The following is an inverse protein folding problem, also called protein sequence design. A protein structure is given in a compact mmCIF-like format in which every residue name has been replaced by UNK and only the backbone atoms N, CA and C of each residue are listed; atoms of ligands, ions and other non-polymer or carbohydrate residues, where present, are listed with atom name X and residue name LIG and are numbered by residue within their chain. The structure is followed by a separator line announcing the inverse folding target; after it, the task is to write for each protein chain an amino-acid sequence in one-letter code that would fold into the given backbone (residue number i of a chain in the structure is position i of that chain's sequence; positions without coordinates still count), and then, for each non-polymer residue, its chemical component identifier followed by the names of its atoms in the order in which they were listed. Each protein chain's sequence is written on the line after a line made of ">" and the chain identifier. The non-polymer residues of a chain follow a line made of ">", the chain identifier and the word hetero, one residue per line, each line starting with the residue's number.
data_IF_765510915895
#
_entry.id   IF_765510915895
#
_cell.length_a   1.000
_cell.length_b   1.000
_cell.length_c   1.000
_cell.angle_alpha   90.00
_cell.angle_beta   90.00
_cell.angle_gamma   90.00
#
_symmetry.space_group_name_H-M   'P 1'
#
loop_
_entity.id
_entity.type
_entity.pdbx_description
1 polymer ?
#
# COMPACT_ATOMS: atom_id res chain seq x y z
N UNK A 1 -10.92 -41.72 15.75
CA UNK A 1 -11.57 -40.26 15.84
C UNK A 1 -11.63 -39.60 14.93
N UNK A 2 -12.74 -38.65 14.28
CA UNK A 2 -13.05 -38.11 13.18
C UNK A 2 -12.26 -36.45 13.15
N UNK A 3 -11.78 -36.53 11.87
CA UNK A 3 -11.03 -35.30 11.84
C UNK A 3 -12.38 -34.37 11.55
N UNK A 4 -12.12 -33.08 12.51
CA UNK A 4 -13.01 -32.01 12.63
C UNK A 4 -12.40 -31.09 11.82
N UNK A 5 -13.82 -30.68 10.88
CA UNK A 5 -13.61 -29.61 9.90
C UNK A 5 -13.31 -27.84 10.63
N UNK A 6 -12.50 -27.20 9.90
CA UNK A 6 -12.49 -25.79 10.25
C UNK A 6 -11.03 -25.43 10.51
N UNK A 7 -10.09 -25.62 9.85
CA UNK A 7 -8.69 -24.70 10.27
C UNK A 7 -8.72 -23.56 9.58
N UNK A 8 -9.68 -22.25 10.16
CA UNK A 8 -9.32 -21.39 9.75
C UNK A 8 -7.57 -21.10 9.77
N UNK A 9 -7.05 -20.77 8.52
CA UNK A 9 -5.43 -20.35 8.58
C UNK A 9 -5.31 -19.08 9.10
N UNK A 10 -5.21 -18.36 10.16
CA UNK A 10 -5.10 -17.08 10.88
C UNK A 10 -4.09 -16.80 9.50
N UNK A 11 -4.19 -15.89 8.63
CA UNK A 11 -2.79 -15.68 7.84
C UNK A 11 -2.42 -14.11 8.89
N UNK A 12 -0.99 -14.46 9.47
CA UNK A 12 -0.41 -13.82 10.46
C UNK A 12 0.07 -11.89 9.71
N UNK A 13 -1.02 -11.52 9.45
CA UNK A 13 -0.90 -10.49 8.91
C UNK A 13 -0.20 -9.85 10.14
N UNK A 14 1.27 -10.07 9.97
CA UNK A 14 2.69 -9.22 10.57
C UNK A 14 2.15 -7.50 10.23
N UNK A 15 2.32 -6.65 11.49
CA UNK A 15 1.46 -4.99 11.68
C UNK A 15 2.53 -4.67 11.36
N UNK A 16 2.58 -3.32 10.30
CA UNK A 16 3.88 -3.16 9.75
C UNK A 16 3.69 -1.25 9.84
N UNK A 17 4.68 -0.33 9.75
CA UNK A 17 4.31 1.06 9.65
C UNK A 17 4.49 1.14 7.78
N UNK A 18 3.68 2.13 7.64
CA UNK A 18 3.48 2.35 6.40
C UNK A 18 4.87 3.15 5.97
N UNK A 19 5.54 2.94 4.50
CA UNK A 19 6.76 3.69 4.22
C UNK A 19 6.35 4.28 2.88
N UNK A 20 6.80 5.79 2.98
CA UNK A 20 5.91 6.62 1.78
C UNK A 20 6.67 6.67 0.37
N UNK A 21 7.89 5.68 0.41
CA UNK A 21 8.67 5.35 -0.73
C UNK A 21 7.90 3.75 -1.13
N UNK A 22 6.75 3.35 -1.24
CA UNK A 22 6.14 2.68 -1.17
C UNK A 22 4.78 2.62 -1.78
N UNK A 23 4.44 1.75 -3.04
CA UNK A 23 2.71 2.10 -3.32
C UNK A 23 1.84 1.19 -2.05
N UNK A 24 1.10 2.20 -1.55
CA UNK A 24 -0.02 1.73 -0.72
C UNK A 24 -0.60 0.70 -0.45
N UNK A 25 -1.00 0.80 -2.18
CA UNK A 25 -1.84 -0.25 -2.41
C UNK A 25 -1.42 -1.73 -2.92
N UNK A 26 0.03 -2.05 -3.68
CA UNK A 26 0.58 -2.92 -4.03
C UNK A 26 1.36 -3.42 -3.43
N UNK A 27 2.41 -2.16 -2.57
CA UNK A 27 3.90 -2.89 -1.91
C UNK A 27 4.73 -2.89 -3.14
N UNK A 28 4.30 -2.31 -3.75
CA UNK A 28 5.66 -1.81 -5.10
C UNK A 28 6.32 -0.58 -4.24
N UNK A 29 8.23 -0.98 -4.55
CA UNK A 29 8.89 -0.37 -4.31
C UNK A 29 8.80 0.95 -5.28
N UNK A 30 8.54 2.22 -5.04
CA UNK A 30 8.42 3.40 -6.19
C UNK A 30 9.60 3.86 -6.54
N UNK A 31 10.78 3.22 -6.41
CA UNK A 31 12.06 3.53 -6.81
C UNK A 31 12.40 2.06 -7.75
N UNK A 32 12.46 1.16 -7.45
CA UNK A 32 12.97 0.13 -8.07
C UNK A 32 12.25 -0.85 -8.83
N UNK A 33 10.68 -0.78 -8.27
CA UNK A 33 9.39 -1.27 -9.03
C UNK A 33 9.63 -2.86 -8.47
N UNK A 34 10.49 -3.13 -7.70
CA UNK A 34 10.35 -4.21 -6.95
C UNK A 34 8.77 -4.36 -5.93
N UNK A 35 8.44 -5.84 -6.15
CA UNK A 35 7.15 -5.97 -5.49
C UNK A 35 7.46 -6.56 -3.88
N UNK A 36 7.33 -5.80 -2.93
CA UNK A 36 8.35 -5.80 -1.74
C UNK A 36 7.43 -6.99 -0.84
N UNK A 37 5.87 -7.74 -1.33
CA UNK A 37 5.43 -9.02 -0.49
C UNK A 37 6.46 -9.94 -1.19
N UNK A 38 7.30 -10.02 -1.90
CA UNK A 38 7.74 -11.42 -2.29
C UNK A 38 9.54 -10.92 -2.01
N UNK A 39 9.64 -9.76 -2.43
CA UNK A 39 11.70 -9.19 -2.64
C UNK A 39 11.71 -7.76 -1.82
N UNK A 40 13.31 -8.36 -1.29
CA UNK A 40 13.62 -6.82 -0.26
C UNK A 40 14.40 -6.13 -1.40
N UNK A 41 14.43 -4.60 -1.06
CA UNK A 41 15.30 -3.50 -2.13
C UNK A 41 16.34 -2.72 -0.76
N UNK A 42 17.15 -1.86 -1.16
CA UNK A 42 17.89 -1.41 -0.63
C UNK A 42 17.58 0.49 -0.87
N UNK A 43 16.45 0.57 -1.53
CA UNK A 43 15.74 1.69 -1.64
C UNK A 43 15.51 2.54 -0.33
N UNK A 44 16.04 3.77 -0.06
CA UNK A 44 15.39 4.44 1.02
C UNK A 44 13.76 4.78 0.72
N UNK A 45 12.68 4.19 1.60
CA UNK A 45 11.71 4.12 1.49
C UNK A 45 10.84 4.81 2.40
N UNK A 46 11.74 5.13 2.93
CA UNK A 46 11.23 6.60 4.30
C UNK A 46 10.83 7.94 3.45
N UNK A 47 11.61 8.08 2.45
CA UNK A 47 11.41 9.33 1.72
C UNK A 47 10.62 9.20 0.64
N UNK A 48 10.03 10.54 0.56
CA UNK A 48 8.90 10.14 -1.00
C UNK A 48 9.79 10.83 -1.87
N UNK A 49 9.78 9.76 -3.36
CA UNK A 49 9.65 10.20 -4.69
C UNK A 49 10.09 10.66 -4.74
N UNK A 50 10.96 11.23 -6.28
CA UNK A 50 10.64 12.89 -6.54
C UNK A 50 10.85 12.93 -8.10
N UNK A 51 10.90 13.18 -9.24
CA UNK A 51 10.66 13.40 -10.66
C UNK A 51 11.75 12.87 -11.20
N UNK A 52 13.20 13.14 -10.24
CA UNK A 52 14.61 12.60 -10.72
C UNK A 52 14.45 11.47 -10.14
N UNK A 53 14.15 10.53 -9.16
CA UNK A 53 13.51 8.98 -9.13
C UNK A 53 12.74 8.08 -10.16
N UNK A 54 12.79 8.86 -11.13
CA UNK A 54 12.03 8.31 -12.22
C UNK A 54 13.05 6.81 -13.45
N UNK A 55 12.79 5.50 -13.27
CA UNK A 55 13.45 4.63 -13.97
C UNK A 55 12.52 4.00 -14.69
N UNK A 56 13.07 3.01 -15.66
CA UNK A 56 12.36 3.04 -16.86
C UNK A 56 11.57 1.80 -16.08
N UNK A 57 11.11 0.95 -14.98
CA UNK A 57 10.21 0.29 -13.99
C UNK A 57 9.78 0.97 -13.29
N UNK A 58 9.75 2.48 -13.15
CA UNK A 58 8.85 3.38 -12.32
C UNK A 58 9.07 4.43 -13.01
N UNK A 59 8.12 4.56 -14.06
CA UNK A 59 7.82 6.15 -14.62
C UNK A 59 7.67 7.18 -14.31
N UNK A 60 6.69 6.34 -13.05
CA UNK A 60 6.00 7.68 -12.13
C UNK A 60 5.44 6.90 -10.91
N UNK A 61 4.91 8.10 -9.85
CA UNK A 61 4.02 7.87 -8.55
C UNK A 61 2.89 8.91 -9.01
N UNK A 62 2.04 9.10 -7.82
CA UNK A 62 0.94 9.61 -7.36
C UNK A 62 0.98 9.66 -5.74
N UNK A 63 0.95 10.95 -5.72
CA UNK A 63 0.37 11.26 -3.97
C UNK A 63 -1.29 11.25 -3.96
N UNK A 64 -1.72 10.63 -2.88
CA UNK A 64 -3.06 10.39 -2.60
C UNK A 64 -3.12 11.08 -1.31
N UNK A 65 -4.04 11.63 -1.34
CA UNK A 65 -4.31 12.64 -0.02
C UNK A 65 -6.01 12.19 0.46
N UNK A 66 -5.91 11.14 1.64
CA UNK A 66 -7.34 10.50 1.90
C UNK A 66 -7.72 11.32 2.52
N UNK A 67 -8.73 12.33 2.25
CA UNK A 67 -9.68 12.87 3.92
C UNK A 67 -10.93 11.72 4.04
N UNK A 68 -10.21 11.40 5.49
CA UNK A 68 -11.64 10.69 5.74
C UNK A 68 -13.03 11.46 5.88
N UNK A 69 -12.97 12.47 5.78
CA UNK A 69 -14.58 13.40 6.40
C UNK A 69 -15.08 13.29 4.89
N UNK A 70 -14.46 13.75 3.81
CA UNK A 70 -15.14 13.67 2.37
C UNK A 70 -15.01 12.92 1.19
N UNK A 71 -13.91 11.49 1.95
CA UNK A 71 -13.64 10.63 0.55
C UNK A 71 -14.95 10.10 0.18
N UNK A 72 -14.79 9.68 -1.05
CA UNK A 72 -15.79 8.86 -1.85
C UNK A 72 -15.85 7.04 -0.91
N UNK A 73 -17.11 6.48 -0.90
CA UNK A 73 -17.55 5.44 -0.62
C UNK A 73 -16.64 4.04 -1.25
N UNK A 74 -15.97 4.36 -2.15
CA UNK A 74 -14.66 3.21 -3.18
C UNK A 74 -13.83 3.87 -2.67
N UNK A 75 -13.57 4.99 -2.54
CA UNK A 75 -11.64 5.64 -1.99
C UNK A 75 -11.90 4.84 -0.58
N UNK A 76 -12.54 5.02 0.37
CA UNK A 76 -12.98 4.53 1.62
C UNK A 76 -12.63 3.19 1.82
N UNK A 77 -13.42 2.33 1.04
CA UNK A 77 -13.29 1.03 0.47
C UNK A 77 -11.86 0.52 0.27
N UNK A 78 -10.68 0.88 -0.94
CA UNK A 78 -9.64 0.96 -1.15
C UNK A 78 -8.56 0.72 0.05
N UNK A 79 -9.00 2.28 0.41
CA UNK A 79 -8.30 2.87 1.73
C UNK A 79 -8.38 1.51 2.56
N UNK A 80 -9.16 0.45 3.32
CA UNK A 80 -9.44 -0.18 4.35
C UNK A 80 -8.79 -1.43 3.70
N UNK A 81 -9.20 -1.90 2.92
CA UNK A 81 -8.53 -3.16 1.99
C UNK A 81 -6.99 -3.26 1.62
N UNK A 82 -6.75 -2.10 1.38
CA UNK A 82 -4.90 -1.96 1.57
C UNK A 82 -4.29 -1.85 2.52
N UNK A 83 -5.11 -1.03 3.95
CA UNK A 83 -4.34 -1.27 5.60
C UNK A 83 -4.56 -2.40 5.71
N UNK A 84 -5.70 -3.12 5.85
CA UNK A 84 -5.75 -4.58 6.30
C UNK A 84 -4.78 -5.53 5.56
N UNK A 85 -5.17 -5.74 4.59
CA UNK A 85 -4.32 -6.18 3.43
C UNK A 85 -2.85 -6.22 3.69
N UNK A 86 -2.03 -5.46 4.13
CA UNK A 86 -0.62 -5.14 4.33
C UNK A 86 -0.16 -4.69 5.62
N UNK A 87 -1.40 -4.50 6.67
CA UNK A 87 -1.33 -4.41 8.17
C UNK A 87 -0.93 -2.99 8.53
N UNK A 88 -1.10 -2.08 8.24
CA UNK A 88 -0.44 -0.93 7.95
C UNK A 88 -0.45 -0.29 8.76
N UNK A 89 -1.53 -0.38 10.05
CA UNK A 89 -2.06 -0.07 11.05
C UNK A 89 -1.93 1.65 11.12
N UNK A 90 -2.79 2.10 9.57
CA UNK A 90 -3.00 3.37 9.91
C UNK A 90 -4.26 3.79 10.29
N UNK A 91 -4.37 4.57 11.41
CA UNK A 91 -5.71 5.38 11.35
C UNK A 91 -6.53 5.73 10.44
N UNK A 92 -7.31 5.07 9.36
CA UNK A 92 -8.56 5.71 8.65
C UNK A 92 -9.52 6.36 9.25
N UNK A 93 -9.80 6.76 10.15
CA UNK A 93 -10.84 7.78 10.99
C UNK A 93 -10.04 8.82 10.84
N UNK A 94 -8.93 9.83 10.55
CA UNK A 94 -8.39 10.63 10.49
C UNK A 94 -7.76 10.74 8.46
N UNK A 95 -7.60 12.05 8.14
CA UNK A 95 -6.58 11.72 7.17
C UNK A 95 -5.14 11.90 6.85
N UNK A 96 -4.88 10.85 5.62
CA UNK A 96 -3.67 10.33 5.54
C UNK A 96 -2.78 10.77 3.92
N UNK A 97 -2.11 10.65 4.06
CA UNK A 97 -0.98 10.99 2.52
C UNK A 97 -0.66 9.67 2.46
N UNK A 98 -0.73 9.21 1.51
CA UNK A 98 0.02 7.91 1.00
C UNK A 98 0.38 8.24 -0.70
N UNK A 99 1.35 7.45 -0.99
CA UNK A 99 2.05 6.94 -2.74
C UNK A 99 0.98 5.59 -3.36
N UNK A 100 0.73 5.98 -4.49
CA UNK A 100 0.46 4.76 -5.42
C UNK A 100 1.64 4.91 -6.61
N UNK A 101 2.05 3.67 -7.19
CA UNK A 101 2.41 3.31 -8.30
C UNK A 101 1.21 3.93 -9.38
N UNK A 102 1.42 4.29 -10.77
CA UNK A 102 0.80 4.44 -11.59
C UNK A 102 -0.81 3.36 -12.23
N UNK A 103 -0.36 2.18 -12.07
CA UNK A 103 -1.18 1.20 -11.92
C UNK A 103 -2.40 1.17 -10.86
N UNK A 104 -1.79 1.46 -10.17
CA UNK A 104 -2.74 1.70 -8.19
C UNK A 104 -3.53 2.96 -8.60
N UNK A 105 -2.70 3.52 -9.25
CA UNK A 105 -3.57 5.28 -9.38
C UNK A 105 -5.17 5.26 -10.44
N UNK A 106 -4.60 4.83 -11.62
CA UNK A 106 -5.31 4.70 -12.30
C UNK A 106 -6.68 3.33 -12.39
N UNK A 107 -7.09 3.03 -11.24
CA UNK A 107 -8.14 2.27 -10.61
C UNK A 107 -8.91 3.41 -9.69
N UNK A 108 -8.48 4.47 -9.55
CA UNK A 108 -8.85 5.20 -8.14
C UNK A 108 -9.37 6.66 -8.84
N UNK A 109 -9.18 6.62 -10.01
CA UNK A 109 -9.02 8.27 -10.83
C UNK A 109 -10.21 7.78 -11.60
#
# INVERSE_FOLDING_TARGET
>A
MSLNENEVYEIQVYTRKYRIGTCFACQKCLYCGKDLTFENCHCNKYEKPTKNNRTAKVRGYRGLCYDASNAQPFLKEFMKKSNLKFGYEVNLATSFYCSLCTACNSKIS
#
